data_IF_627900327201
#
_entry.id   IF_627900327201
#
_cell.length_a   1.000
_cell.length_b   1.000
_cell.length_c   1.000
_cell.angle_alpha   90.00
_cell.angle_beta   90.00
_cell.angle_gamma   90.00
#
_symmetry.space_group_name_H-M   'P 1'
#
loop_
_entity.id
_entity.type
_entity.pdbx_description
1 polymer ?
#
# COMPACT_ATOMS: atom_id res chain seq x y z
N UNK A 1 -13.41 32.35 11.54
CA UNK A 1 -12.42 31.96 11.23
C UNK A 1 -12.84 30.47 12.11
N UNK A 2 -12.97 29.51 10.41
CA UNK A 2 -13.87 28.38 10.12
C UNK A 2 -11.90 27.28 9.89
N UNK A 3 -11.69 26.94 10.71
CA UNK A 3 -10.86 25.86 10.52
C UNK A 3 -11.45 24.63 9.45
N UNK A 4 -11.04 24.14 8.30
CA UNK A 4 -11.69 22.51 7.88
C UNK A 4 -10.87 22.03 8.40
N UNK A 5 -12.15 21.08 9.26
CA UNK A 5 -11.70 19.31 9.35
C UNK A 5 -11.21 18.43 8.39
N UNK A 6 -9.97 18.92 8.60
CA UNK A 6 -9.17 17.96 7.47
C UNK A 6 -8.97 17.14 7.96
N UNK A 7 -9.68 16.32 8.66
CA UNK A 7 -9.65 14.70 9.55
C UNK A 7 -10.42 13.82 9.22
N UNK A 8 -11.38 13.82 7.95
CA UNK A 8 -11.89 12.83 7.54
C UNK A 8 -11.05 11.82 6.86
N UNK A 9 -10.59 11.05 7.70
CA UNK A 9 -9.35 9.65 7.03
C UNK A 9 -10.05 9.55 5.41
N UNK A 10 -9.26 10.04 4.24
CA UNK A 10 -9.86 9.50 3.35
C UNK A 10 -10.72 8.50 3.33
N UNK A 11 -11.45 8.07 2.59
CA UNK A 11 -12.83 7.01 2.75
C UNK A 11 -12.05 6.32 1.74
N UNK A 12 -11.52 4.87 1.98
CA UNK A 12 -11.22 4.00 1.44
C UNK A 12 -11.82 2.84 1.22
N UNK A 13 -11.91 2.78 0.08
CA UNK A 13 -12.96 1.48 -0.71
C UNK A 13 -12.76 0.32 0.05
N UNK A 14 -11.91 0.04 0.61
CA UNK A 14 -11.91 -1.14 1.21
C UNK A 14 -12.19 -1.01 2.72
N UNK A 15 -11.82 -0.33 3.36
CA UNK A 15 -13.08 0.11 4.72
C UNK A 15 -14.09 0.22 4.67
N UNK A 16 -14.60 1.04 3.63
CA UNK A 16 -16.69 1.15 3.22
C UNK A 16 -16.93 -0.48 2.88
N UNK A 17 -15.94 -1.39 2.29
CA UNK A 17 -16.43 -2.56 1.64
C UNK A 17 -16.41 -3.69 2.97
N UNK A 18 -15.36 -3.53 3.94
CA UNK A 18 -15.60 -4.09 5.25
C UNK A 18 -16.23 -4.01 6.33
N UNK A 19 -16.77 -2.97 6.40
CA UNK A 19 -17.97 -1.80 7.05
C UNK A 19 -18.85 -2.50 7.03
N UNK A 20 -19.73 -2.49 5.80
CA UNK A 20 -20.93 -2.51 5.02
C UNK A 20 -20.62 -4.37 4.68
N UNK A 21 -20.05 -5.30 4.78
CA UNK A 21 -20.05 -6.88 4.71
C UNK A 21 -20.12 -7.05 6.01
N UNK A 22 -19.65 -6.40 7.10
CA UNK A 22 -20.19 -6.28 8.76
C UNK A 22 -21.46 -6.16 8.91
N UNK A 23 -21.77 -5.02 8.49
CA UNK A 23 -23.26 -4.44 8.42
C UNK A 23 -24.29 -5.36 8.14
N UNK A 24 -23.99 -5.83 7.20
CA UNK A 24 -25.09 -7.08 6.38
C UNK A 24 -25.19 -8.31 7.12
N UNK A 25 -23.47 -8.36 7.40
CA UNK A 25 -23.52 -10.08 8.70
C UNK A 25 -24.22 -9.59 9.82
N UNK A 26 -24.23 -8.75 10.27
CA UNK A 26 -24.92 -8.67 11.54
C UNK A 26 -26.71 -8.32 11.20
N UNK A 27 -26.89 -7.99 9.85
CA UNK A 27 -28.57 -7.36 9.68
C UNK A 27 -29.49 -8.67 9.61
N UNK A 28 -27.64 -10.08 8.93
CA UNK A 28 -28.89 -11.32 8.75
C UNK A 28 -28.42 -12.05 9.65
N UNK A 29 -27.98 -12.11 11.10
CA UNK A 29 -27.59 -12.55 12.46
C UNK A 29 -26.49 -13.75 11.84
N UNK A 30 -25.71 -13.68 10.87
CA UNK A 30 -24.12 -14.21 10.62
C UNK A 30 -22.56 -14.12 11.78
N UNK A 31 -22.22 -14.79 12.91
CA UNK A 31 -21.00 -14.59 13.00
C UNK A 31 -20.17 -14.99 11.33
N UNK A 32 -18.52 -14.74 11.44
CA UNK A 32 -17.83 -14.77 10.74
C UNK A 32 -17.69 -16.12 10.57
N UNK A 33 -17.34 -17.15 11.23
CA UNK A 33 -17.80 -18.57 11.08
C UNK A 33 -18.88 -18.73 10.60
N UNK A 34 -19.87 -18.50 10.73
CA UNK A 34 -21.39 -19.05 9.88
C UNK A 34 -21.32 -18.62 8.66
N UNK A 35 -21.30 -17.38 8.52
CA UNK A 35 -20.81 -17.30 6.99
C UNK A 35 -20.08 -17.72 6.53
N UNK A 36 -18.64 -18.18 6.45
CA UNK A 36 -17.92 -18.95 6.62
C UNK A 36 -18.28 -20.62 5.90
N UNK A 37 -18.96 -20.85 7.05
CA UNK A 37 -19.56 -22.58 6.56
C UNK A 37 -20.36 -22.49 5.01
N UNK A 38 -20.89 -21.40 4.79
CA UNK A 38 -21.97 -21.48 3.40
C UNK A 38 -20.85 -20.78 2.52
N UNK A 39 -19.94 -20.90 2.33
CA UNK A 39 -19.01 -20.40 1.30
C UNK A 39 -17.36 -21.15 1.26
N UNK A 40 -16.92 -21.11 0.16
CA UNK A 40 -15.23 -21.71 0.64
C UNK A 40 -14.44 -21.47 1.07
N UNK A 41 -14.85 -19.75 1.87
CA UNK A 41 -13.63 -19.12 2.25
C UNK A 41 -13.58 -19.27 3.47
N UNK A 42 -12.47 -19.29 4.50
CA UNK A 42 -12.05 -19.67 5.67
C UNK A 42 -12.61 -18.16 6.53
N UNK A 43 -13.49 -17.85 7.84
CA UNK A 43 -13.48 -17.76 8.78
C UNK A 43 -12.21 -16.41 9.01
N UNK A 44 -11.12 -16.80 8.99
CA UNK A 44 -9.86 -15.95 9.48
C UNK A 44 -9.78 -15.28 8.18
N UNK A 45 -10.27 -15.56 6.54
CA UNK A 45 -10.06 -14.39 5.64
C UNK A 45 -11.22 -13.46 5.58
N UNK A 46 -12.12 -14.06 6.16
CA UNK A 46 -13.43 -12.75 6.54
C UNK A 46 -13.44 -12.28 7.70
N UNK A 47 -12.49 -12.45 8.21
CA UNK A 47 -11.97 -11.56 9.95
C UNK A 47 -10.65 -10.62 9.31
N UNK A 48 -9.92 -11.09 8.44
CA UNK A 48 -9.03 -9.98 7.67
C UNK A 48 -9.25 -9.34 6.53
N UNK A 49 -10.22 -9.61 6.08
CA UNK A 49 -10.99 -8.56 4.97
C UNK A 49 -11.57 -7.40 6.36
N UNK A 50 -12.11 -7.84 7.37
CA UNK A 50 -13.23 -6.79 8.05
C UNK A 50 -12.31 -6.31 8.74
N UNK A 51 -11.08 -6.46 9.44
CA UNK A 51 -10.75 -5.35 9.47
C UNK A 51 -9.31 -4.93 9.20
N UNK A 52 -9.45 -5.07 7.96
CA UNK A 52 -8.79 -4.38 6.80
C UNK A 52 -7.27 -5.00 6.46
N UNK A 53 -6.80 -5.92 7.17
CA UNK A 53 -5.41 -6.39 7.28
C UNK A 53 -5.53 -7.37 5.34
N UNK A 54 -6.40 -7.58 4.95
CA UNK A 54 -6.35 -8.32 3.11
C UNK A 54 -7.31 -7.50 3.04
N UNK A 55 -7.19 -7.27 1.46
CA UNK A 55 -7.65 -7.07 0.49
C UNK A 55 -9.04 -8.16 -0.06
N UNK A 56 -10.38 -7.51 -0.02
CA UNK A 56 -11.65 -8.82 -0.36
C UNK A 56 -11.06 -8.90 -1.90
N UNK A 57 -11.14 -10.26 -2.37
CA UNK A 57 -11.51 -10.42 -3.73
C UNK A 57 -12.72 -11.00 -4.34
N UNK A 58 -12.89 -11.06 -5.66
CA UNK A 58 -13.91 -10.30 -6.08
C UNK A 58 -14.92 -11.82 -5.85
N UNK A 59 -14.62 -13.16 -6.27
CA UNK A 59 -15.31 -13.78 -5.92
C UNK A 59 -15.44 -13.85 -4.22
N UNK A 60 -14.94 -13.78 -3.26
CA UNK A 60 -15.82 -13.20 -2.34
C UNK A 60 -16.70 -12.26 -1.86
N UNK A 61 -16.55 -11.03 -2.56
CA UNK A 61 -17.76 -10.20 -2.49
C UNK A 61 -18.77 -11.01 -3.35
N UNK A 62 -18.84 -11.72 -4.33
CA UNK A 62 -19.97 -11.87 -5.22
C UNK A 62 -20.25 -13.36 -4.20
N UNK A 63 -19.79 -13.99 -3.66
CA UNK A 63 -20.47 -14.81 -2.52
C UNK A 63 -20.88 -14.90 -1.26
N UNK A 64 -20.65 -13.75 -0.87
CA UNK A 64 -20.78 -12.50 0.01
C UNK A 64 -22.54 -12.16 -0.63
N UNK A 65 -22.62 -11.62 -1.34
CA UNK A 65 -24.03 -11.02 -1.66
C UNK A 65 -24.61 -12.22 -1.97
N UNK A 66 -24.44 -13.95 -2.58
CA UNK A 66 -25.38 -15.09 -2.83
C UNK A 66 -25.67 -15.21 -1.00
N UNK A 67 -25.21 -15.75 -0.48
CA UNK A 67 -25.16 -16.10 0.98
C UNK A 67 -25.89 -14.77 1.80
N UNK A 68 -25.88 -13.36 1.75
CA UNK A 68 -26.21 -12.34 2.60
C UNK A 68 -27.36 -12.13 2.01
N UNK A 69 -27.73 -12.11 0.87
CA UNK A 69 -28.74 -11.32 0.16
C UNK A 69 -29.17 -9.99 -0.50
N UNK A 70 -27.68 -9.38 -0.58
CA UNK A 70 -27.78 -7.97 -1.15
C UNK A 70 -27.67 -7.15 -1.64
N UNK A 71 -27.99 -8.34 -2.96
CA UNK A 71 -28.56 -7.68 -4.24
C UNK A 71 -27.52 -7.01 -5.41
N UNK A 72 -26.08 -7.74 -4.57
CA UNK A 72 -25.34 -7.43 -5.60
C UNK A 72 -24.00 -6.05 -5.08
N UNK A 73 -24.46 -6.02 -3.85
CA UNK A 73 -23.96 -4.32 -3.43
C UNK A 73 -22.32 -4.72 -3.32
N UNK A 74 -21.98 -5.95 -2.58
CA UNK A 74 -20.46 -6.15 -2.17
C UNK A 74 -19.79 -6.15 -3.69
N UNK A 75 -20.34 -7.03 -4.44
CA UNK A 75 -19.53 -7.18 -5.83
C UNK A 75 -19.49 -5.73 -6.24
N UNK A 76 -20.89 -4.85 -6.32
CA UNK A 76 -20.59 -3.45 -7.03
C UNK A 76 -19.27 -2.82 -6.07
N UNK A 77 -19.30 -2.85 -5.19
CA UNK A 77 -18.10 -1.93 -4.42
C UNK A 77 -16.96 -2.62 -4.91
N UNK A 78 -16.45 -3.79 -5.52
CA UNK A 78 -15.18 -4.62 -5.76
C UNK A 78 -14.28 -3.46 -6.85
N UNK A 79 -15.16 -2.92 -7.69
CA UNK A 79 -14.16 -2.05 -8.93
C UNK A 79 -13.42 -0.97 -7.60
N UNK A 80 -14.09 0.05 -6.99
CA UNK A 80 -13.05 0.87 -6.66
C UNK A 80 -11.69 0.02 -5.57
N UNK A 81 -12.55 -1.20 -4.68
CA UNK A 81 -11.81 -1.54 -3.95
C UNK A 81 -10.02 -2.10 -4.84
N UNK A 82 -10.63 -2.68 -5.98
CA UNK A 82 -9.62 -3.35 -6.98
C UNK A 82 -8.46 -1.99 -7.19
N UNK A 83 -9.25 -0.99 -7.44
CA UNK A 83 -8.30 0.49 -7.96
C UNK A 83 -7.68 1.08 -7.02
N UNK A 84 -8.26 0.92 -6.00
CA UNK A 84 -7.67 1.45 -4.55
C UNK A 84 -6.24 0.24 -4.15
N UNK A 85 -6.52 -0.81 -4.45
CA UNK A 85 -5.25 -1.71 -4.35
C UNK A 85 -4.15 -1.95 -5.43
N UNK A 86 -4.54 -1.33 -6.36
CA UNK A 86 -3.78 -1.53 -7.82
C UNK A 86 -2.30 -0.04 -7.34
N UNK A 87 -3.36 1.05 -6.78
CA UNK A 87 -2.91 2.27 -6.67
C UNK A 87 -1.96 1.99 -5.50
N UNK A 88 -2.21 1.50 -4.74
CA UNK A 88 -1.24 0.93 -3.86
C UNK A 88 -0.16 -0.02 -3.93
N UNK A 89 -0.24 -0.64 -4.74
CA UNK A 89 1.22 -1.71 -4.96
C UNK A 89 1.67 -1.11 -6.05
N UNK A 90 1.36 -0.36 -6.82
CA UNK A 90 2.25 0.82 -7.83
C UNK A 90 2.86 1.79 -7.00
N UNK A 91 2.75 2.57 -5.80
CA UNK A 91 3.29 2.89 -4.97
C UNK A 91 4.63 2.33 -3.98
N UNK A 92 4.00 0.78 -3.55
CA UNK A 92 5.30 0.40 -3.20
C UNK A 92 6.16 -0.48 -4.05
N UNK A 93 5.82 -0.23 -5.31
CA UNK A 93 7.04 -0.54 -6.44
C UNK A 93 7.74 0.57 -6.50
N UNK A 94 7.36 1.70 -6.42
CA UNK A 94 7.89 2.65 -7.05
C UNK A 94 8.76 3.13 -5.88
N UNK A 95 8.42 2.76 -4.87
CA UNK A 95 9.33 3.12 -3.91
C UNK A 95 10.15 2.09 -3.01
N UNK A 96 10.47 0.74 -3.72
CA UNK A 96 10.89 0.07 -4.01
C UNK A 96 12.22 -0.12 -5.30
N UNK A 97 11.87 0.72 -6.22
CA UNK A 97 12.88 0.99 -6.96
C UNK A 97 13.51 2.48 -7.14
N UNK A 98 12.73 3.17 -5.95
CA UNK A 98 13.61 4.77 -5.88
C UNK A 98 14.52 4.12 -4.49
N UNK A 99 14.16 3.01 -3.53
CA UNK A 99 14.39 2.88 -2.57
C UNK A 99 16.42 2.04 -3.06
N UNK A 100 15.99 1.25 -4.37
CA UNK A 100 17.18 0.42 -4.68
C UNK A 100 17.74 1.31 -5.55
N UNK A 101 17.81 1.82 -5.82
CA UNK A 101 19.07 3.29 -6.31
C UNK A 101 20.20 2.78 -5.39
N UNK A 102 20.81 2.02 -5.67
CA UNK A 102 22.28 1.45 -4.78
C UNK A 102 22.90 3.04 -4.33
N UNK A 103 23.18 2.62 -2.85
CA UNK A 103 24.40 4.01 -2.88
C UNK A 103 25.39 4.18 -3.63
N UNK A 104 25.69 3.09 -4.06
CA UNK A 104 26.93 3.24 -5.37
C UNK A 104 26.75 3.37 -6.60
N UNK A 105 25.44 3.50 -7.24
CA UNK A 105 24.55 4.14 -8.42
C UNK A 105 24.52 5.73 -8.02
N UNK A 106 24.05 6.05 -6.74
CA UNK A 106 24.09 7.22 -6.14
C UNK A 106 25.52 7.90 -6.51
N UNK A 107 26.91 7.40 -5.72
CA UNK A 107 27.96 7.57 -5.72
C UNK A 107 28.87 7.27 -7.10
N UNK A 108 28.25 6.46 -8.29
CA UNK A 108 28.71 6.65 -9.60
C UNK A 108 28.02 8.12 -10.31
N UNK A 109 26.96 8.10 -10.03
CA UNK A 109 26.04 9.62 -10.31
C UNK A 109 26.90 10.92 -10.13
N UNK A 110 27.42 10.77 -9.01
CA UNK A 110 27.57 11.78 -7.97
C UNK A 110 29.10 12.09 -8.46
N UNK A 111 29.74 11.02 -8.38
CA UNK A 111 31.79 10.87 -9.11
C UNK A 111 31.64 11.00 -10.64
N UNK A 112 30.41 11.05 -11.49
CA UNK A 112 30.16 11.33 -12.71
C UNK A 112 29.92 12.84 -12.82
N UNK A 113 29.02 13.26 -12.01
CA UNK A 113 28.87 14.50 -12.42
C UNK A 113 30.31 15.59 -11.36
N UNK A 114 30.65 15.01 -10.90
CA UNK A 114 31.79 15.65 -10.53
C UNK A 114 33.13 15.52 -11.15
N UNK A 115 33.30 14.79 -12.31
CA UNK A 115 34.55 14.52 -13.48
C UNK A 115 33.75 15.36 -14.81
N UNK A 116 32.32 15.42 -14.56
CA UNK A 116 31.58 16.28 -16.14
C UNK A 116 31.97 18.01 -15.89
N UNK A 117 31.98 18.18 -14.56
CA UNK A 117 31.80 19.71 -13.93
C UNK A 117 33.65 19.48 -13.93
N UNK A 118 34.61 20.55 -14.42
CA UNK A 118 35.46 20.11 -13.63
C UNK A 118 35.77 20.89 -12.74
N UNK A 119 35.82 20.77 -11.68
CA UNK A 119 35.71 21.16 -10.32
C UNK A 119 37.11 20.05 -9.82
N UNK A 120 37.44 19.29 -10.42
CA UNK A 120 38.94 19.03 -9.91
C UNK A 120 40.24 19.85 -9.97
N UNK A 121 39.87 21.15 -10.53
CA UNK A 121 41.01 22.02 -11.09
C UNK A 121 41.02 23.32 -9.70
N UNK A 122 40.14 23.60 -9.33
CA UNK A 122 40.08 25.02 -8.92
C UNK A 122 39.49 25.01 -7.25
N UNK A 123 38.97 24.06 -6.14
CA UNK A 123 38.59 24.18 -4.90
C UNK A 123 39.24 23.58 -4.02
N UNK A 124 40.14 23.90 -2.65
CA UNK A 124 40.70 23.02 -1.90
C UNK A 124 40.03 22.38 -1.37
N UNK A 125 39.02 22.57 -0.79
CA UNK A 125 37.76 21.88 0.08
C UNK A 125 37.56 20.90 -0.36
N UNK A 126 37.11 20.46 -1.63
CA UNK A 126 37.15 18.94 -1.98
C UNK A 126 38.22 17.82 -2.12
N UNK A 127 39.17 18.59 -2.03
CA UNK A 127 40.44 17.48 -1.96
C UNK A 127 40.50 16.85 -0.57
N UNK A 128 40.52 17.48 0.71
CA UNK A 128 40.66 17.30 1.62
C UNK A 128 39.06 15.80 2.14
N UNK A 129 38.32 16.48 1.65
CA UNK A 129 37.00 15.41 1.71
C UNK A 129 37.26 14.06 1.36
N UNK A 130 37.90 13.90 -0.25
CA UNK A 130 38.09 12.84 -0.78
C UNK A 130 39.05 12.17 -0.15
N UNK A 131 40.13 12.70 0.82
CA UNK A 131 41.35 12.16 0.84
C UNK A 131 41.05 11.31 2.57
N UNK A 132 39.95 12.17 3.20
CA UNK A 132 39.24 11.77 4.72
C UNK A 132 38.30 10.26 4.40
N UNK A 133 37.63 9.59 2.66
CA UNK A 133 37.04 8.88 2.33
C UNK A 133 37.67 7.81 2.52
N UNK A 134 39.06 7.73 2.01
CA UNK A 134 39.91 6.90 1.18
C UNK A 134 40.96 5.98 2.37
N UNK A 135 41.10 6.37 3.40
CA UNK A 135 41.85 6.14 4.58
C UNK A 135 41.20 5.72 6.04
N UNK A 136 41.02 4.24 6.11
CA UNK A 136 41.37 3.09 7.18
C UNK A 136 40.92 2.16 7.38
N UNK A 137 40.96 1.04 6.52
CA UNK A 137 40.79 -0.27 6.81
C UNK A 137 42.21 -0.57 7.46
N UNK A 138 42.46 -0.95 8.59
CA UNK A 138 43.24 -1.74 9.08
C UNK A 138 42.37 -2.65 10.44
#
# INVERSE_FOLDING_TARGET
MTEPLTGRAQASAARDFAAQLRWWRGVRGYSQGRLAQRMPHSEAMIAKVESGERWPTEDLARRCDEVLQTGGLLSGMYPAVRAEQQASDGRRRRRKETGEASVDDARRLLSMVLADTNLSATHPFVRDALAALDGTDN
#
